data_IF_475222561428
#
_entry.id   IF_475222561428
#
_cell.length_a   1.000
_cell.length_b   1.000
_cell.length_c   1.000
_cell.angle_alpha   90.00
_cell.angle_beta   90.00
_cell.angle_gamma   90.00
#
_symmetry.space_group_name_H-M   'P 1'
#
loop_
_entity.id
_entity.type
_entity.pdbx_description
1 polymer ?
#
# COMPACT_ATOMS: atom_id res chain seq x y z
N UNK A 1 50.81 40.54 -35.39
CA UNK A 1 50.80 39.95 -35.13
C UNK A 1 50.41 39.38 -33.39
N UNK A 2 49.59 39.11 -32.31
CA UNK A 2 49.77 38.55 -30.95
C UNK A 2 48.17 39.03 -30.72
N UNK A 3 46.86 37.99 -31.10
CA UNK A 3 45.44 37.95 -30.64
C UNK A 3 45.73 37.16 -29.43
N UNK A 4 45.25 37.53 -28.09
CA UNK A 4 45.07 36.90 -27.06
C UNK A 4 43.61 36.48 -27.20
N UNK A 5 43.87 34.88 -26.64
CA UNK A 5 42.78 34.07 -27.01
C UNK A 5 41.15 34.17 -25.57
N UNK A 6 40.46 34.89 -26.31
CA UNK A 6 38.97 34.85 -25.37
C UNK A 6 38.79 33.90 -24.36
N UNK A 7 38.30 33.95 -22.61
CA UNK A 7 38.36 32.95 -21.75
C UNK A 7 36.89 32.24 -22.05
N UNK A 8 36.47 31.37 -22.14
CA UNK A 8 35.40 30.57 -22.26
C UNK A 8 34.34 31.33 -21.37
N UNK A 9 33.43 31.48 -21.60
CA UNK A 9 31.98 31.88 -21.02
C UNK A 9 31.21 30.23 -20.00
N UNK A 10 31.76 30.07 -19.09
CA UNK A 10 30.74 29.37 -18.25
C UNK A 10 29.18 29.42 -18.60
N UNK A 11 28.55 28.56 -19.22
CA UNK A 11 27.17 28.17 -19.21
C UNK A 11 26.73 28.10 -18.34
N UNK A 12 25.98 28.87 -17.34
CA UNK A 12 25.26 28.30 -16.48
C UNK A 12 24.07 26.97 -16.49
N UNK A 13 25.11 25.83 -15.33
CA UNK A 13 24.00 24.57 -16.03
C UNK A 13 22.82 24.86 -15.71
N UNK A 14 22.10 24.09 -16.49
CA UNK A 14 20.25 24.23 -15.97
C UNK A 14 20.21 23.78 -14.49
N UNK A 15 19.23 24.68 -14.31
CA UNK A 15 18.67 24.22 -12.72
C UNK A 15 17.77 22.93 -12.49
N UNK A 16 17.69 21.94 -12.00
CA UNK A 16 17.07 20.71 -12.05
C UNK A 16 15.93 20.92 -11.56
N UNK A 17 14.96 20.33 -12.68
CA UNK A 17 13.61 21.11 -12.46
C UNK A 17 12.91 20.48 -10.97
N UNK A 18 11.88 21.29 -10.22
CA UNK A 18 11.51 20.84 -9.76
C UNK A 18 10.98 19.55 -9.34
N UNK A 19 11.15 18.53 -7.96
CA UNK A 19 11.50 17.00 -7.93
C UNK A 19 9.22 17.15 -8.16
N UNK A 20 8.99 16.21 -9.20
CA UNK A 20 7.50 15.63 -9.17
C UNK A 20 7.11 14.65 -8.07
N UNK A 21 6.10 14.87 -7.52
CA UNK A 21 5.51 14.11 -6.24
C UNK A 21 5.59 12.89 -6.21
N UNK A 22 5.85 12.08 -7.54
CA UNK A 22 6.32 10.32 -8.27
C UNK A 22 7.29 10.36 -7.67
N UNK A 23 8.27 11.54 -8.22
CA UNK A 23 10.20 11.08 -7.67
C UNK A 23 9.91 11.39 -6.60
N UNK A 24 9.72 12.08 -5.61
CA UNK A 24 9.89 12.50 -4.20
C UNK A 24 9.60 11.00 -3.55
N UNK A 25 8.06 10.42 -4.08
CA UNK A 25 7.79 9.49 -3.37
C UNK A 25 8.93 8.04 -3.73
N UNK A 26 8.65 8.17 -5.07
CA UNK A 26 10.18 7.02 -5.70
C UNK A 26 11.17 6.86 -4.63
N UNK A 27 11.83 7.75 -4.83
CA UNK A 27 13.19 8.38 -4.03
C UNK A 27 13.06 7.96 -2.61
N UNK A 28 11.72 7.92 -2.00
CA UNK A 28 11.90 7.99 -0.15
C UNK A 28 11.79 6.17 0.21
N UNK A 29 10.96 5.15 -1.09
CA UNK A 29 10.38 4.13 -0.87
C UNK A 29 12.07 3.27 -1.30
N UNK A 30 13.49 4.57 -2.09
CA UNK A 30 14.49 4.00 -2.04
C UNK A 30 15.33 3.38 -1.17
N UNK A 31 15.22 4.19 0.03
CA UNK A 31 15.50 4.36 1.43
C UNK A 31 15.52 3.29 1.70
N UNK A 32 14.97 2.42 1.25
CA UNK A 32 14.01 1.28 2.04
C UNK A 32 15.79 -0.17 2.81
N UNK A 33 15.53 -0.05 4.48
CA UNK A 33 16.78 -1.23 4.40
C UNK A 33 16.06 -2.02 5.46
N UNK A 34 16.43 -3.29 5.56
CA UNK A 34 16.31 -4.32 5.97
C UNK A 34 16.32 -4.21 7.73
N UNK A 35 14.99 -3.94 8.47
CA UNK A 35 15.40 -4.14 9.79
C UNK A 35 15.73 -5.09 10.69
N UNK A 36 14.34 -6.03 10.45
CA UNK A 36 14.15 -7.17 11.27
C UNK A 36 13.76 -8.46 10.76
N UNK A 37 13.63 -9.56 11.19
CA UNK A 37 12.17 -10.62 10.62
C UNK A 37 12.00 -11.69 11.70
N UNK A 38 10.79 -11.82 12.32
CA UNK A 38 10.04 -12.74 13.12
C UNK A 38 9.66 -13.10 12.74
N UNK A 39 9.33 -14.83 13.25
CA UNK A 39 8.16 -15.33 12.55
C UNK A 39 7.12 -15.19 13.78
N UNK A 40 6.42 -14.43 14.36
CA UNK A 40 5.31 -14.18 14.98
C UNK A 40 5.56 -12.57 15.55
N UNK A 41 4.35 -12.03 15.65
CA UNK A 41 4.07 -10.44 16.61
C UNK A 41 4.82 -10.34 17.44
N UNK A 42 4.81 -11.47 18.63
CA UNK A 42 5.44 -10.92 19.90
C UNK A 42 6.93 -10.73 20.04
N UNK A 43 7.70 -11.46 18.42
CA UNK A 43 8.72 -11.23 18.67
C UNK A 43 9.22 -9.77 18.08
N UNK A 44 8.08 -9.15 17.14
CA UNK A 44 8.40 -7.56 16.40
C UNK A 44 9.19 -6.65 17.49
N UNK A 45 9.50 -5.98 17.32
CA UNK A 45 9.61 -4.51 18.18
C UNK A 45 8.82 -3.88 17.85
N UNK A 46 8.17 -3.10 19.40
CA UNK A 46 7.33 -1.99 19.50
C UNK A 46 7.89 -0.77 18.64
N UNK A 47 7.24 -0.06 17.47
CA UNK A 47 7.85 1.08 16.71
C UNK A 47 6.58 2.32 16.47
N UNK A 48 7.00 3.81 16.55
CA UNK A 48 6.12 4.57 17.05
C UNK A 48 5.69 4.85 15.53
N UNK A 49 6.75 4.67 14.67
CA UNK A 49 6.27 5.16 12.75
C UNK A 49 5.12 4.32 12.26
N UNK A 50 4.65 4.94 11.46
CA UNK A 50 3.38 4.26 10.51
C UNK A 50 3.93 2.73 10.08
N UNK A 51 3.49 1.90 9.76
CA UNK A 51 3.36 0.85 9.32
C UNK A 51 2.72 0.56 8.02
N UNK A 52 2.96 -0.26 6.99
CA UNK A 52 2.36 -0.62 6.09
C UNK A 52 2.45 -1.96 5.68
N UNK A 53 2.17 -2.67 5.58
CA UNK A 53 1.74 -3.80 5.70
C UNK A 53 1.18 -4.75 4.37
N UNK A 54 2.33 -5.34 3.51
CA UNK A 54 2.15 -6.20 2.17
C UNK A 54 1.58 -7.71 2.89
N UNK A 55 0.35 -8.10 2.03
CA UNK A 55 -0.30 -9.17 2.22
C UNK A 55 -0.28 -9.75 0.79
N UNK A 56 -0.38 -10.73 1.08
CA UNK A 56 -1.11 -11.54 -0.33
C UNK A 56 -0.95 -13.58 -0.54
N UNK A 57 -1.50 -14.11 -1.65
CA UNK A 57 -1.28 -15.57 -1.66
C UNK A 57 0.10 -15.73 -1.85
N UNK A 58 0.53 -17.02 -1.75
CA UNK A 58 1.90 -17.49 -2.32
C UNK A 58 1.90 -17.25 -3.91
N UNK A 59 3.22 -16.80 -4.33
CA UNK A 59 3.11 -16.49 -5.74
C UNK A 59 1.85 -15.30 -6.79
N UNK A 60 1.85 -14.43 -5.62
CA UNK A 60 0.68 -12.98 -5.91
C UNK A 60 1.92 -12.31 -6.07
N UNK A 61 3.39 -12.13 -6.15
CA UNK A 61 4.25 -11.26 -6.47
C UNK A 61 4.58 -9.92 -5.91
N UNK A 62 3.97 -10.52 -4.55
CA UNK A 62 4.25 -9.58 -3.45
C UNK A 62 5.95 -9.16 -3.15
N UNK A 63 6.68 -9.91 -3.05
CA UNK A 63 8.18 -9.19 -2.73
C UNK A 63 8.24 -8.89 -4.03
N UNK A 64 8.55 -9.60 -5.45
CA UNK A 64 8.36 -8.82 -6.89
C UNK A 64 8.10 -7.15 -6.89
N UNK A 65 7.05 -6.88 -6.13
CA UNK A 65 6.58 -5.41 -6.15
C UNK A 65 6.85 -4.86 -4.86
N UNK A 66 7.44 -5.36 -4.07
CA UNK A 66 8.29 -4.25 -2.92
C UNK A 66 9.58 -4.36 -3.52
N UNK A 67 10.46 -5.35 -4.19
CA UNK A 67 11.60 -4.89 -4.68
C UNK A 67 11.58 -3.77 -5.55
N UNK A 68 10.22 -3.76 -6.92
CA UNK A 68 10.38 -2.58 -7.84
C UNK A 68 9.88 -1.46 -7.50
N UNK A 69 9.39 -1.56 -6.08
CA UNK A 69 8.91 0.23 -5.61
C UNK A 69 10.19 0.73 -4.56
N UNK A 70 10.85 0.08 -4.17
CA UNK A 70 12.30 0.36 -3.53
C UNK A 70 13.33 0.40 -4.37
N UNK A 71 13.51 -0.15 -5.35
CA UNK A 71 14.55 0.12 -6.71
C UNK A 71 15.30 -0.88 -6.11
N UNK A 72 15.00 -2.10 -5.22
CA UNK A 72 15.88 -3.18 -4.63
C UNK A 72 15.72 -4.39 -5.28
N UNK A 73 17.12 -5.04 -5.57
CA UNK A 73 17.19 -6.38 -6.13
C UNK A 73 16.65 -7.69 -5.05
N UNK A 74 16.96 -7.23 -3.87
CA UNK A 74 17.03 -8.70 -3.16
C UNK A 74 16.59 -7.89 -1.88
N UNK A 75 15.82 -7.09 -1.54
CA UNK A 75 15.57 -6.43 -0.31
C UNK A 75 14.38 -7.57 0.34
N UNK A 76 13.30 -7.91 -0.60
CA UNK A 76 12.17 -8.80 -0.14
C UNK A 76 12.95 -10.20 -1.02
N UNK A 77 12.92 -11.11 -0.20
CA UNK A 77 13.20 -12.27 -0.99
C UNK A 77 12.29 -13.26 -1.70
N UNK A 78 11.92 -12.52 -3.36
CA UNK A 78 11.52 -13.45 -4.44
C UNK A 78 11.75 -14.93 -4.25
N UNK A 79 11.49 -15.68 -3.59
CA UNK A 79 11.83 -17.05 -4.22
C UNK A 79 10.03 -17.75 -5.06
N UNK A 80 10.60 -18.24 -5.94
CA UNK A 80 9.82 -18.90 -6.77
C UNK A 80 9.70 -20.18 -6.32
N UNK A 81 10.20 -20.90 -5.19
CA UNK A 81 10.22 -22.21 -4.23
C UNK A 81 8.32 -21.63 -3.50
N UNK A 82 7.24 -21.52 -3.28
CA UNK A 82 6.83 -21.34 -2.84
C UNK A 82 6.85 -21.60 -0.93
N UNK A 83 6.21 -21.19 -0.19
CA UNK A 83 6.64 -21.77 1.21
C UNK A 83 8.21 -20.79 2.22
N UNK A 84 8.98 -20.35 1.21
CA UNK A 84 9.96 -20.20 1.47
C UNK A 84 10.19 -18.85 2.74
N UNK A 85 8.99 -17.74 2.32
CA UNK A 85 8.80 -16.93 3.69
C UNK A 85 7.71 -17.14 4.45
N UNK A 86 8.32 -17.73 5.89
CA UNK A 86 7.90 -17.64 6.81
C UNK A 86 7.61 -17.26 8.05
N UNK A 87 8.68 -16.12 7.90
CA UNK A 87 8.91 -14.51 9.07
C UNK A 87 8.03 -13.82 7.96
N UNK A 88 7.47 -12.58 9.05
CA UNK A 88 7.66 -11.47 9.27
C UNK A 88 8.76 -10.49 8.51
N UNK A 89 8.96 -9.99 7.44
CA UNK A 89 9.73 -9.03 7.85
C UNK A 89 9.77 -7.78 7.03
N UNK A 90 10.44 -6.65 8.74
CA UNK A 90 9.98 -5.19 8.41
C UNK A 90 11.25 -4.89 7.60
N UNK A 91 10.33 -3.47 7.19
CA UNK A 91 11.69 -2.40 6.38
C UNK A 91 11.71 -1.22 6.85
N UNK A 92 12.69 -0.53 7.43
CA UNK A 92 12.87 0.77 7.67
C UNK A 92 12.85 1.64 6.53
N UNK A 93 11.92 2.71 6.00
CA UNK A 93 12.12 3.72 5.37
C UNK A 93 12.56 5.09 6.28
N UNK A 94 13.29 5.94 5.07
CA UNK A 94 14.00 7.34 6.12
C UNK A 94 15.25 7.34 5.84
N UNK A 95 15.68 8.66 5.80
CA UNK A 95 16.90 8.81 5.73
C UNK A 95 17.60 9.54 7.43
N UNK A 96 18.95 9.55 7.00
CA UNK A 96 19.89 10.01 8.19
C UNK A 96 19.57 9.17 9.55
N UNK A 97 19.41 8.27 9.35
CA UNK A 97 18.92 7.21 10.95
C UNK A 97 17.59 7.49 11.30
N UNK A 98 16.67 8.54 10.77
CA UNK A 98 14.81 8.27 10.95
C UNK A 98 14.37 7.51 10.40
N UNK A 99 13.32 6.52 11.22
CA UNK A 99 12.18 5.90 10.27
C UNK A 99 11.31 6.85 10.22
N UNK A 100 10.63 7.45 9.39
CA UNK A 100 9.53 8.09 8.83
C UNK A 100 8.40 6.92 8.76
N UNK A 101 8.96 5.62 8.35
CA UNK A 101 7.78 4.41 8.02
C UNK A 101 8.53 3.10 8.19
N UNK A 102 7.60 1.98 8.38
CA UNK A 102 8.02 0.73 8.18
C UNK A 102 7.31 0.02 7.42
N UNK A 103 7.70 -0.74 5.98
CA UNK A 103 7.41 -1.72 5.06
C UNK A 103 7.30 -3.21 5.94
N UNK A 104 5.83 -3.98 5.96
CA UNK A 104 6.14 -5.08 6.71
C UNK A 104 6.16 -6.18 5.31
N UNK A 105 6.68 -7.06 5.20
CA UNK A 105 6.33 -8.33 4.67
C UNK A 105 5.71 -9.18 4.96
N UNK A 106 5.09 -9.68 4.96
CA UNK A 106 3.78 -10.63 6.18
C UNK A 106 4.32 -11.74 5.12
N UNK A 107 4.14 -13.52 6.08
CA UNK A 107 4.11 -14.73 4.99
C UNK A 107 2.71 -14.65 3.98
N UNK A 108 3.08 -15.50 2.93
CA UNK A 108 2.09 -15.82 1.74
C UNK A 108 1.10 -16.37 2.07
N UNK A 109 0.04 -16.51 2.39
CA UNK A 109 -1.40 -17.27 2.71
C UNK A 109 -1.13 -18.39 1.23
N UNK A 110 -2.66 -19.49 1.46
CA UNK A 110 -2.80 -20.29 0.37
C UNK A 110 -1.89 -21.19 -0.44
N UNK A 111 -0.75 -21.60 0.58
CA UNK A 111 -0.14 -22.55 -0.36
C UNK A 111 -0.57 -24.01 0.35
N UNK A 112 -0.83 -24.54 -1.00
CA UNK A 112 -0.91 -26.13 -0.96
C UNK A 112 -0.40 -27.39 -0.27
N UNK A 113 1.11 -27.26 -0.31
CA UNK A 113 2.14 -27.94 -0.02
C UNK A 113 2.54 -28.16 1.35
N UNK A 114 1.51 -27.61 2.19
CA UNK A 114 2.13 -27.34 3.69
C UNK A 114 1.37 -27.93 4.45
N UNK A 115 2.09 -28.73 5.66
CA UNK A 115 1.05 -29.23 6.60
C UNK A 115 0.03 -28.20 7.14
N UNK A 116 -1.45 -28.82 7.12
CA UNK A 116 -2.44 -28.24 7.81
C UNK A 116 -2.21 -27.65 9.16
N UNK A 117 -1.30 -28.21 10.11
CA UNK A 117 -1.03 -26.77 11.10
C UNK A 117 -0.36 -26.02 11.34
N UNK A 118 0.96 -25.66 10.10
CA UNK A 118 1.40 -24.51 9.74
C UNK A 118 0.61 -23.85 9.13
N UNK A 119 -0.04 -24.18 8.10
CA UNK A 119 -1.06 -23.35 7.67
C UNK A 119 -2.04 -22.70 8.61
N UNK A 120 -2.93 -23.55 9.18
CA UNK A 120 -3.60 -22.93 10.61
C UNK A 120 -2.57 -21.60 11.01
N UNK A 121 -1.54 -22.04 11.95
CA UNK A 121 -0.59 -21.09 12.31
C UNK A 121 -0.39 -20.11 11.71
N UNK A 122 0.03 -19.98 10.55
CA UNK A 122 0.43 -18.77 9.59
C UNK A 122 -0.76 -17.69 9.67
N UNK A 123 -2.14 -18.69 9.31
CA UNK A 123 -3.63 -18.17 9.04
C UNK A 123 -3.36 -17.11 10.54
N UNK A 124 -3.18 -17.20 11.39
CA UNK A 124 -3.31 -16.79 12.68
C UNK A 124 -2.75 -16.05 12.97
N UNK A 125 -1.33 -16.00 12.82
CA UNK A 125 -0.27 -15.18 12.95
C UNK A 125 -0.50 -13.67 12.21
N UNK A 126 -1.07 -14.17 11.08
CA UNK A 126 -1.34 -12.81 10.05
C UNK A 126 -2.68 -11.98 10.68
N UNK A 127 -3.60 -12.96 10.79
CA UNK A 127 -4.84 -12.76 11.56
C UNK A 127 -4.67 -11.35 12.69
N UNK A 128 -3.51 -12.13 13.84
CA UNK A 128 -3.32 -11.52 14.76
C UNK A 128 -2.76 -10.41 14.19
N UNK A 129 -1.65 -10.02 13.57
CA UNK A 129 -1.00 -9.24 12.96
C UNK A 129 -1.84 -7.98 12.58
N UNK A 130 -2.60 -8.27 11.15
CA UNK A 130 -3.51 -7.43 10.83
C UNK A 130 -4.15 -6.78 12.06
N UNK A 131 -4.94 -7.30 12.59
CA UNK A 131 -6.25 -6.67 13.46
C UNK A 131 -5.60 -6.16 14.72
N UNK A 132 -3.76 -6.75 15.48
CA UNK A 132 -3.83 -6.11 16.93
C UNK A 132 -2.15 -5.05 16.73
N UNK A 133 -1.77 -5.09 15.68
CA UNK A 133 -0.39 -4.34 15.37
C UNK A 133 -0.93 -3.22 15.39
N UNK A 134 -0.91 -2.39 16.78
CA UNK A 134 -0.84 -1.16 16.75
C UNK A 134 -0.87 0.47 15.51
N UNK A 135 0.61 0.07 15.65
CA UNK A 135 0.76 1.50 14.43
C UNK A 135 1.04 0.65 13.00
N UNK A 136 0.18 -0.32 12.73
CA UNK A 136 -0.10 -0.89 11.35
C UNK A 136 -1.54 0.67 10.85
N UNK A 137 -1.05 1.85 9.88
CA UNK A 137 -1.54 2.49 9.41
C UNK A 137 -2.27 2.25 7.65
N UNK A 138 -1.69 0.93 7.12
CA UNK A 138 -2.06 0.67 6.03
C UNK A 138 -1.46 -0.78 5.57
N UNK A 139 -2.48 -1.27 4.47
CA UNK A 139 -2.77 -2.54 4.08
C UNK A 139 -2.33 -2.41 2.76
N UNK A 140 -1.53 -3.45 2.16
CA UNK A 140 -1.55 -3.80 0.81
C UNK A 140 -1.69 -4.98 0.17
N UNK A 141 -2.72 -5.25 -0.38
CA UNK A 141 -3.42 -7.18 -0.84
C UNK A 141 -2.72 -7.12 -2.18
N UNK A 142 -2.16 -7.89 -2.37
CA UNK A 142 -1.48 -8.51 -3.93
C UNK A 142 -2.15 -9.41 -4.07
N UNK A 143 -2.93 -9.10 -5.54
CA UNK A 143 -3.55 -10.22 -6.31
C UNK A 143 -3.13 -10.33 -7.44
N UNK A 144 -3.41 -11.93 -7.86
CA UNK A 144 -3.16 -11.51 -9.59
C UNK A 144 -4.69 -12.16 -10.25
N UNK A 145 -5.07 -11.33 -11.19
CA UNK A 145 -6.26 -10.75 -11.29
C UNK A 145 -6.70 -12.07 -12.49
N UNK A 146 -5.85 -12.86 -13.11
CA UNK A 146 -5.85 -14.04 -13.55
C UNK A 146 -7.01 -15.32 -12.99
N UNK A 147 -6.81 -14.80 -11.50
CA UNK A 147 -7.43 -15.81 -10.97
C UNK A 147 -8.60 -15.16 -9.93
N UNK A 148 -8.98 -14.14 -10.30
CA UNK A 148 -9.32 -12.84 -9.52
C UNK A 148 -9.21 -13.49 -7.44
N UNK A 149 -10.36 -12.77 -6.60
CA UNK A 149 -10.32 -12.69 -5.57
C UNK A 149 -10.88 -14.19 -4.92
N UNK A 150 -10.20 -14.90 -4.39
CA UNK A 150 -10.56 -15.94 -3.72
C UNK A 150 -10.91 -15.99 -2.51
N UNK A 151 -11.75 -17.20 -1.66
CA UNK A 151 -12.65 -17.53 -0.59
C UNK A 151 -11.50 -16.93 0.71
N UNK A 152 -9.84 -17.07 0.67
CA UNK A 152 -9.00 -16.97 1.38
C UNK A 152 -8.82 -15.03 1.26
N UNK A 153 -8.84 -14.68 0.43
CA UNK A 153 -8.72 -12.99 -0.52
C UNK A 153 -10.30 -12.58 0.66
N UNK A 154 -11.33 -13.04 0.66
CA UNK A 154 -12.55 -12.68 1.35
C UNK A 154 -12.73 -12.75 2.30
N UNK A 155 -12.01 -13.85 3.08
CA UNK A 155 -12.04 -13.76 4.66
C UNK A 155 -11.12 -12.73 5.31
N UNK A 156 -9.89 -12.56 4.47
CA UNK A 156 -9.16 -11.81 4.90
C UNK A 156 -9.60 -10.31 4.76
N UNK A 157 -10.48 -10.02 3.97
CA UNK A 157 -11.23 -8.46 3.30
C UNK A 157 -12.36 -8.71 5.06
N UNK A 158 -12.81 -9.55 5.30
CA UNK A 158 -13.74 -9.17 6.47
C UNK A 158 -12.92 -9.40 7.99
N UNK A 159 -11.39 -10.10 7.79
CA UNK A 159 -10.94 -9.76 8.80
C UNK A 159 -10.48 -8.33 9.03
N UNK A 160 -10.05 -7.37 7.97
CA UNK A 160 -9.52 -6.42 7.93
C UNK A 160 -10.66 -5.09 8.35
N UNK A 161 -12.17 -5.69 7.43
CA UNK A 161 -12.96 -4.53 7.80
C UNK A 161 -13.38 -3.25 8.88
N UNK A 162 -13.20 -3.95 10.34
CA UNK A 162 -13.59 -3.43 11.24
C UNK A 162 -12.06 -2.17 11.52
N UNK A 163 -11.42 -2.57 10.85
CA UNK A 163 -9.84 -1.67 10.75
C UNK A 163 -10.10 -0.52 10.31
N UNK A 164 -10.33 -0.96 8.85
CA UNK A 164 -10.70 -0.30 7.74
C UNK A 164 -11.69 0.92 7.70
N UNK A 165 -12.89 0.80 8.83
CA UNK A 165 -14.22 1.41 9.23
C UNK A 165 -13.54 2.56 10.08
N UNK A 166 -12.05 2.18 10.97
CA UNK A 166 -11.56 2.94 11.90
C UNK A 166 -10.36 3.59 11.38
N UNK A 167 -10.26 3.42 9.62
CA UNK A 167 -9.68 4.77 9.46
C UNK A 167 -8.01 3.68 8.63
N UNK A 168 -7.96 2.77 9.15
CA UNK A 168 -6.63 1.54 8.18
C UNK A 168 -7.05 1.96 6.78
N UNK A 169 -5.72 2.58 6.09
CA UNK A 169 -5.79 2.36 4.82
C UNK A 169 -5.50 1.02 4.00
N UNK A 170 -6.70 1.04 2.87
CA UNK A 170 -6.52 -0.01 2.24
C UNK A 170 -6.48 0.19 0.87
N UNK A 171 -5.63 -0.49 0.22
CA UNK A 171 -5.34 -0.75 -1.22
C UNK A 171 -5.08 -2.45 -1.44
N UNK A 172 -5.65 -2.49 -3.07
CA UNK A 172 -5.52 -4.00 -3.48
C UNK A 172 -4.64 -3.91 -4.91
N UNK A 173 -3.70 -4.25 -4.95
CA UNK A 173 -2.75 -4.07 -6.29
C UNK A 173 -2.89 -5.54 -6.68
N UNK A 174 -3.70 -5.21 -8.20
CA UNK A 174 -3.95 -6.37 -8.92
C UNK A 174 -2.25 -6.58 -10.14
N UNK A 175 -1.79 -7.55 -9.62
CA UNK A 175 -0.39 -7.72 -9.85
C UNK A 175 -0.19 -8.36 -11.34
N UNK A 176 1.00 -8.80 -12.22
CA UNK A 176 1.12 -9.07 -13.02
C UNK A 176 -0.07 -8.89 -14.34
N UNK A 177 -0.50 -7.11 -14.44
CA UNK A 177 -1.59 -7.09 -15.17
C UNK A 177 -0.76 -6.97 -16.35
N UNK A 178 0.28 -7.55 -17.12
CA UNK A 178 0.81 -7.75 -18.23
C UNK A 178 1.08 -9.05 -19.09
N UNK A 179 0.14 -9.78 -18.29
CA UNK A 179 -0.72 -10.96 -18.75
C UNK A 179 -2.07 -10.92 -18.69
N UNK A 180 -2.87 -9.67 -19.37
CA UNK A 180 -4.09 -9.55 -19.75
C UNK A 180 -4.01 -8.51 -20.43
N UNK A 181 -4.93 -8.56 -21.85
CA UNK A 181 -5.46 -7.70 -22.40
C UNK A 181 -6.03 -6.61 -21.51
N UNK A 182 -6.52 -5.51 -22.80
CA UNK A 182 -6.99 -4.37 -22.33
C UNK A 182 -8.41 -4.31 -21.47
N UNK A 183 -8.96 -5.29 -21.78
CA UNK A 183 -10.61 -5.46 -21.42
C UNK A 183 -10.37 -6.39 -20.31
N UNK A 184 -9.83 -7.33 -20.76
CA UNK A 184 -9.93 -8.19 -19.42
C UNK A 184 -8.99 -7.09 -18.17
N UNK A 185 -8.13 -6.49 -18.11
CA UNK A 185 -7.36 -5.84 -17.40
C UNK A 185 -8.87 -4.60 -16.59
N UNK A 186 -9.60 -3.74 -17.35
CA UNK A 186 -10.39 -3.20 -17.20
C UNK A 186 -11.55 -4.14 -16.96
N UNK A 187 -12.36 -5.09 -16.48
CA UNK A 187 -12.40 -6.30 -16.47
C UNK A 187 -12.63 -6.67 -14.88
N UNK A 188 -11.27 -6.85 -14.33
CA UNK A 188 -11.15 -7.31 -13.45
C UNK A 188 -10.48 -6.26 -12.57
N UNK A 189 -10.08 -5.02 -12.89
CA UNK A 189 -10.76 -3.59 -12.07
C UNK A 189 -11.56 -3.61 -11.50
N UNK A 190 -12.85 -3.48 -12.49
CA UNK A 190 -14.20 -2.93 -11.97
C UNK A 190 -14.79 -4.10 -11.47
N UNK A 191 -14.58 -5.38 -11.41
CA UNK A 191 -14.91 -6.06 -10.71
C UNK A 191 -14.31 -5.94 -9.06
N UNK A 192 -13.06 -6.23 -8.99
CA UNK A 192 -12.39 -6.05 -7.83
C UNK A 192 -12.62 -4.62 -6.89
N UNK A 193 -13.22 -3.59 -7.69
CA UNK A 193 -13.14 -2.81 -6.74
C UNK A 193 -14.90 -2.52 -6.46
N UNK A 194 -15.91 -3.50 -7.12
CA UNK A 194 -17.04 -3.72 -6.05
C UNK A 194 -16.47 -4.60 -5.19
N UNK A 195 -16.07 -5.76 -5.03
CA UNK A 195 -15.35 -6.58 -3.82
C UNK A 195 -15.01 -5.81 -3.17
N UNK A 196 -13.85 -4.77 -3.24
CA UNK A 196 -13.02 -4.31 -2.33
C UNK A 196 -13.75 -3.82 -0.93
N UNK A 197 -14.89 -3.35 -1.18
CA UNK A 197 -15.74 -2.14 0.13
C UNK A 197 -15.23 -0.88 0.68
N UNK A 198 -14.85 -0.44 -0.50
CA UNK A 198 -13.81 1.06 -0.34
C UNK A 198 -12.87 0.84 -0.69
N UNK A 199 -12.00 0.02 -0.48
CA UNK A 199 -10.47 -0.18 -1.34
C UNK A 199 -10.30 0.39 -2.21
N UNK A 200 -9.10 1.11 -2.54
CA UNK A 200 -8.18 1.43 -3.58
C UNK A 200 -7.84 0.58 -4.50
N UNK A 201 -8.04 0.11 -5.79
CA UNK A 201 -7.61 -0.93 -6.55
C UNK A 201 -7.03 -0.11 -7.43
N UNK A 202 -5.61 -1.31 -7.72
CA UNK A 202 -5.04 -0.65 -8.70
C UNK A 202 -3.99 -1.68 -9.62
N UNK A 203 -4.14 -1.92 -11.06
CA UNK A 203 -3.10 -2.26 -11.54
C UNK A 203 -2.01 -2.15 -12.15
N UNK A 204 -0.74 -3.63 -11.22
CA UNK A 204 0.52 -3.84 -11.51
C UNK A 204 1.10 -4.55 -12.15
N UNK A 205 2.48 -4.04 -12.88
CA UNK A 205 2.90 -4.69 -13.86
C UNK A 205 4.53 -4.78 -13.45
N UNK A 206 5.08 -5.73 -13.07
CA UNK A 206 6.60 -5.89 -12.95
C UNK A 206 7.14 -5.23 -13.89
N UNK A 207 7.49 -6.69 -15.09
CA UNK A 207 8.05 -6.51 -16.17
C UNK A 207 7.80 -5.32 -17.10
N UNK A 208 6.56 -4.30 -17.01
CA UNK A 208 5.76 -3.34 -17.71
C UNK A 208 6.12 -1.69 -16.88
N UNK A 209 6.61 -2.02 -16.06
CA UNK A 209 6.78 -1.06 -14.82
C UNK A 209 5.56 -0.07 -14.87
N UNK A 210 4.73 -0.64 -15.02
CA UNK A 210 3.31 0.15 -14.61
C UNK A 210 2.52 0.40 -13.19
N UNK A 211 2.18 1.02 -12.80
CA UNK A 211 1.20 1.24 -11.57
C UNK A 211 2.36 1.70 -10.82
N UNK A 212 3.79 1.47 -10.98
CA UNK A 212 4.90 1.78 -9.69
C UNK A 212 4.54 3.22 -9.13
N UNK A 213 4.41 4.76 -10.19
CA UNK A 213 4.19 5.48 -9.24
C UNK A 213 3.48 5.59 -9.05
N UNK A 214 1.93 5.44 -9.24
CA UNK A 214 0.48 5.78 -8.51
C UNK A 214 0.39 4.83 -7.24
N UNK A 215 1.45 3.51 -7.55
CA UNK A 215 1.17 3.10 -5.86
C UNK A 215 2.53 4.06 -5.10
N UNK A 216 3.59 4.21 -5.19
CA UNK A 216 4.65 4.93 -5.25
C UNK A 216 3.70 6.14 -4.15
N UNK A 217 3.29 6.84 -4.69
CA UNK A 217 3.02 8.08 -4.48
C UNK A 217 1.93 8.46 -3.60
N UNK A 218 0.61 6.89 -3.50
CA UNK A 218 -0.17 6.40 -2.65
C UNK A 218 0.37 6.29 -1.35
N UNK A 219 0.73 5.33 -0.93
CA UNK A 219 1.75 4.95 -0.06
C UNK A 219 2.59 6.33 0.61
N UNK A 220 3.22 7.36 0.02
CA UNK A 220 3.98 8.32 0.49
C UNK A 220 2.65 9.07 1.40
N UNK A 221 2.06 9.66 0.51
CA UNK A 221 0.72 10.27 0.80
C UNK A 221 0.19 9.25 2.62
N UNK A 222 -0.14 8.52 2.35
CA UNK A 222 -0.27 7.85 4.18
C UNK A 222 0.40 8.10 5.04
N UNK A 223 1.87 8.21 4.23
CA UNK A 223 2.79 8.52 5.86
C UNK A 223 3.32 10.06 5.88
N UNK A 224 2.83 10.95 4.98
CA UNK A 224 3.07 12.43 4.97
C UNK A 224 1.68 12.40 4.70
N UNK A 225 0.84 12.52 5.53
CA UNK A 225 -0.29 13.82 5.17
C UNK A 225 -0.17 15.15 5.12
N UNK A 226 -0.86 16.16 4.03
CA UNK A 226 -0.63 17.07 4.26
C UNK A 226 -1.59 17.47 5.29
N UNK A 227 -1.67 18.77 5.67
CA UNK A 227 -2.55 19.21 6.58
C UNK A 227 -4.08 19.53 5.52
N UNK A 228 -4.32 19.34 4.54
CA UNK A 228 -5.30 19.76 3.62
C UNK A 228 -5.85 17.95 3.54
N UNK A 229 -5.20 16.70 4.23
CA UNK A 229 -6.22 15.86 4.31
C UNK A 229 -6.00 15.81 5.27
N UNK A 230 -6.02 16.02 6.69
CA UNK A 230 -6.19 15.94 8.00
C UNK A 230 -7.76 16.91 8.00
N UNK A 231 -7.88 17.44 7.46
CA UNK A 231 -9.03 18.07 7.28
C UNK A 231 -10.40 17.12 7.43
N UNK A 232 -11.10 16.78 8.73
CA UNK A 232 -11.94 15.87 8.80
C UNK A 232 -13.18 16.36 7.50
N UNK A 233 -13.86 14.91 7.48
CA UNK A 233 -15.28 15.28 6.70
C UNK A 233 -16.19 16.18 7.49
N UNK A 234 -16.52 17.27 7.22
CA UNK A 234 -17.66 18.11 7.58
C UNK A 234 -19.02 17.66 8.11
N UNK A 235 -19.23 17.64 9.57
CA UNK A 235 -20.66 16.54 9.82
C UNK A 235 -21.56 17.19 9.16
N UNK A 236 -22.59 16.24 8.54
CA UNK A 236 -23.93 17.23 7.72
C UNK A 236 -24.50 17.93 8.04
N UNK A 237 -24.85 19.32 7.64
CA UNK A 237 -25.80 20.22 8.07
C UNK A 237 -26.65 19.61 8.88
N UNK A 238 -27.20 20.08 10.27
CA UNK A 238 -28.14 19.65 10.87
C UNK A 238 -29.04 20.17 9.75
N UNK A 239 -30.32 19.57 9.83
CA UNK A 239 -31.64 20.14 9.00
C UNK A 239 -32.22 20.62 9.99
N UNK A 240 -32.54 21.99 9.69
CA UNK A 240 -33.51 22.68 10.91
C UNK A 240 -34.68 22.11 10.52
N UNK A 241 -35.39 21.96 11.32
CA UNK A 241 -36.99 21.38 11.24
C UNK A 241 -37.64 22.47 10.87
N UNK A 242 -38.19 23.06 9.96
CA UNK A 242 -38.81 24.33 9.97
C UNK A 242 -40.01 23.97 10.21
N UNK A 243 -40.24 24.78 11.50
CA UNK A 243 -42.27 24.84 11.91
C UNK A 243 -42.86 26.16 11.71
N UNK A 244 -44.00 25.76 9.95
CA UNK A 244 -44.78 26.39 9.96
C UNK A 244 -45.64 26.31 10.83
N UNK A 245 -46.64 26.69 11.31
CA UNK A 245 -47.80 27.21 12.28
C UNK A 245 -48.83 27.47 11.46
N UNK A 246 -49.49 27.03 11.03
CA UNK A 246 -50.83 27.15 10.17
C UNK A 246 -51.69 27.72 10.96
N UNK A 247 -52.35 29.03 11.03
CA UNK A 247 -53.17 29.53 12.50
C UNK A 247 -54.92 28.58 11.12
N UNK A 248 -55.69 28.65 11.80
CA UNK A 248 -57.43 28.71 11.35
C UNK A 248 -57.99 29.38 12.18
N UNK A 249 -58.57 30.39 11.58
CA UNK A 249 -59.27 31.34 12.23
C UNK A 249 -60.93 30.71 13.11
N UNK A 250 -61.18 31.19 14.11
CA UNK A 250 -62.61 30.78 14.62
C UNK A 250 -63.23 32.06 13.89
N UNK A 251 -64.56 32.23 13.56
CA UNK A 251 -65.47 33.20 13.92
C UNK A 251 -66.86 32.37 13.65
N UNK A 252 -67.74 32.30 15.16
CA UNK A 252 -68.92 32.21 15.14
C UNK A 252 -70.14 30.99 14.79
#
# INVERSE_FOLDING_TARGET
>A
MTTKPARPTTTPKPATPPATPSSIASGWLHTARFMTSAPELHFLPEIDAPEIAFVGRSNSGKSTCINILTQQKQLAFASRKPGRTQHINLFSLGKQGVTDAVLADLPGYGYAAVPRQDKIRWQQVMANYLVTRKNLSAIVLLCDPRRGLTDLDDILLDVIRPRVEEGLKFLIVLTKADKLNRSEAEKALSITKLQAGGGQVMLFSAPKRKGIDQVSQLLWQWVHPTDADNAAPAAPPEVAADAKAGSVPVSD
#
